data_IF_289160592819
#
_entry.id   IF_289160592819
#
_cell.length_a   1.000
_cell.length_b   1.000
_cell.length_c   1.000
_cell.angle_alpha   90.00
_cell.angle_beta   90.00
_cell.angle_gamma   90.00
#
_symmetry.space_group_name_H-M   'P 1'
#
loop_
_entity.id
_entity.type
_entity.pdbx_description
1 polymer ?
#
# COMPACT_ATOMS: atom_id res chain seq x y z
N UNK A 1 -105.83 54.42 -31.12
CA UNK A 1 -106.04 53.83 -30.19
C UNK A 1 -104.99 53.07 -30.13
N UNK A 2 -104.31 53.04 -29.09
CA UNK A 2 -102.73 52.53 -28.29
C UNK A 2 -103.51 51.12 -27.76
N UNK A 3 -102.66 49.84 -28.19
CA UNK A 3 -102.98 48.90 -27.27
C UNK A 3 -101.55 48.73 -27.17
N UNK A 4 -101.19 49.32 -26.19
CA UNK A 4 -99.84 48.77 -25.27
C UNK A 4 -99.73 47.52 -24.37
N UNK A 5 -99.29 46.61 -25.02
CA UNK A 5 -98.96 44.80 -25.28
C UNK A 5 -97.85 44.66 -23.50
N UNK A 6 -98.26 45.11 -22.07
CA UNK A 6 -97.73 44.72 -21.24
C UNK A 6 -97.46 43.45 -21.15
N UNK A 7 -97.05 43.04 -21.19
CA UNK A 7 -96.61 41.35 -20.78
C UNK A 7 -96.13 41.23 -19.84
N UNK A 8 -96.79 41.21 -18.37
CA UNK A 8 -96.56 41.30 -17.10
C UNK A 8 -96.00 39.56 -16.71
N UNK A 9 -94.96 39.23 -16.91
CA UNK A 9 -94.09 37.99 -16.37
C UNK A 9 -94.48 37.84 -14.97
N UNK A 10 -94.98 36.83 -14.48
CA UNK A 10 -95.56 36.48 -12.80
C UNK A 10 -93.96 36.59 -12.13
N UNK A 11 -93.76 37.20 -10.91
CA UNK A 11 -92.81 37.05 -10.31
C UNK A 11 -92.22 35.69 -10.05
N UNK A 12 -93.20 34.76 -10.16
CA UNK A 12 -92.83 33.10 -9.91
C UNK A 12 -92.21 32.61 -10.97
N UNK A 13 -92.50 32.83 -12.39
CA UNK A 13 -91.93 32.08 -13.28
C UNK A 13 -90.45 32.83 -13.65
N UNK A 14 -90.41 34.05 -13.22
CA UNK A 14 -88.74 34.48 -13.23
C UNK A 14 -87.83 34.17 -12.77
N UNK A 15 -88.75 33.56 -10.83
CA UNK A 15 -87.72 32.94 -10.02
C UNK A 15 -87.52 31.37 -10.74
N UNK A 16 -88.38 30.51 -11.04
CA UNK A 16 -88.24 29.37 -11.39
C UNK A 16 -87.21 29.28 -12.96
N UNK A 17 -87.30 30.24 -13.61
CA UNK A 17 -86.39 30.39 -14.57
C UNK A 17 -84.89 30.67 -14.24
N UNK A 18 -84.78 31.40 -13.60
CA UNK A 18 -83.50 31.64 -12.98
C UNK A 18 -82.79 30.73 -11.79
N UNK A 19 -83.77 29.58 -11.14
CA UNK A 19 -83.30 28.54 -10.30
C UNK A 19 -82.80 27.32 -11.01
N UNK A 20 -83.59 27.38 -12.37
CA UNK A 20 -83.22 26.21 -13.96
C UNK A 20 -81.93 26.54 -14.70
N UNK A 21 -82.04 27.82 -14.39
CA UNK A 21 -80.94 28.43 -15.69
C UNK A 21 -79.83 28.01 -14.26
N UNK A 22 -79.67 28.44 -12.81
CA UNK A 22 -78.86 28.56 -11.61
C UNK A 22 -78.23 26.78 -11.77
N UNK A 23 -79.00 26.06 -11.54
CA UNK A 23 -78.96 24.43 -11.84
C UNK A 23 -78.17 23.81 -12.84
N UNK A 24 -78.74 24.36 -13.88
CA UNK A 24 -78.01 24.10 -15.85
C UNK A 24 -76.87 24.52 -15.86
N UNK A 25 -76.50 25.52 -15.01
CA UNK A 25 -75.31 26.29 -14.95
C UNK A 25 -74.12 25.52 -14.38
N UNK A 26 -74.74 24.91 -13.33
CA UNK A 26 -74.03 24.30 -12.03
C UNK A 26 -73.52 22.72 -12.51
N UNK A 27 -74.52 22.49 -13.47
CA UNK A 27 -74.32 20.96 -13.91
C UNK A 27 -72.98 21.21 -15.10
N UNK A 28 -73.40 21.94 -15.94
CA UNK A 28 -72.29 22.04 -17.14
C UNK A 28 -71.08 22.26 -16.34
N UNK A 29 -70.54 23.29 -15.43
CA UNK A 29 -69.39 23.35 -14.95
C UNK A 29 -68.98 22.41 -14.24
N UNK A 30 -70.18 21.00 -13.41
CA UNK A 30 -69.28 20.11 -12.90
C UNK A 30 -69.13 18.92 -14.21
N UNK A 31 -69.50 19.16 -15.45
CA UNK A 31 -69.75 18.22 -16.18
C UNK A 31 -67.92 19.24 -16.84
N UNK A 32 -67.98 20.42 -17.29
CA UNK A 32 -66.47 20.50 -17.71
C UNK A 32 -65.52 20.35 -16.84
N UNK A 33 -65.91 20.68 -15.34
CA UNK A 33 -64.77 20.12 -14.36
C UNK A 33 -64.30 18.48 -14.55
N UNK A 34 -65.21 18.01 -14.63
CA UNK A 34 -64.95 16.61 -14.57
C UNK A 34 -64.36 16.09 -15.84
N UNK A 35 -64.67 16.40 -17.33
CA UNK A 35 -64.02 16.47 -18.44
C UNK A 35 -62.23 17.07 -18.17
N UNK A 36 -62.70 18.52 -17.76
CA UNK A 36 -60.74 18.61 -17.55
C UNK A 36 -60.26 17.70 -16.32
N UNK A 37 -60.63 17.69 -15.22
CA UNK A 37 -59.77 16.31 -14.57
C UNK A 37 -59.66 15.17 -15.10
N UNK A 38 -60.62 14.75 -16.58
CA UNK A 38 -60.28 13.56 -16.84
C UNK A 38 -59.41 13.26 -17.70
N UNK A 39 -59.64 13.95 -18.76
CA UNK A 39 -58.37 14.44 -20.03
C UNK A 39 -57.22 15.37 -19.41
N UNK A 40 -57.37 16.08 -18.74
CA UNK A 40 -56.25 17.27 -18.42
C UNK A 40 -55.52 17.65 -17.92
N UNK A 41 -55.96 17.08 -16.45
CA UNK A 41 -55.23 17.11 -14.92
C UNK A 41 -54.56 15.21 -15.35
N UNK A 42 -53.12 15.55 -15.83
CA UNK A 42 -52.08 14.27 -14.74
C UNK A 42 -51.78 14.66 -13.60
N UNK A 43 -51.89 13.51 -12.60
CA UNK A 43 -51.35 13.93 -11.33
C UNK A 43 -49.59 13.60 -11.93
N UNK A 44 -49.02 14.97 -11.10
CA UNK A 44 -47.06 14.87 -11.26
C UNK A 44 -47.06 13.29 -10.08
N UNK A 45 -46.04 13.12 -11.70
CA UNK A 45 -45.36 11.65 -11.33
C UNK A 45 -43.47 11.94 -11.77
N UNK A 46 -43.22 11.68 -11.37
CA UNK A 46 -41.25 11.69 -11.12
C UNK A 46 -41.54 10.28 -12.75
N UNK A 47 -42.29 10.67 -13.88
CA UNK A 47 -41.61 9.62 -14.76
C UNK A 47 -42.49 10.30 -15.99
N UNK A 48 -42.78 11.58 -15.88
CA UNK A 48 -44.26 11.85 -17.17
C UNK A 48 -43.89 12.85 -17.93
N UNK A 49 -42.41 12.78 -17.61
CA UNK A 49 -41.20 14.12 -18.86
C UNK A 49 -41.49 15.37 -18.90
N UNK A 50 -42.35 16.24 -17.46
CA UNK A 50 -42.84 17.21 -17.23
C UNK A 50 -42.49 17.76 -16.00
N UNK A 51 -41.79 19.27 -15.58
CA UNK A 51 -41.39 19.55 -14.16
C UNK A 51 -43.02 19.85 -13.87
N UNK A 52 -43.01 19.52 -12.84
CA UNK A 52 -44.36 19.17 -11.85
C UNK A 52 -44.53 19.25 -10.36
N UNK A 53 -45.32 19.17 -9.22
CA UNK A 53 -45.66 19.02 -8.53
C UNK A 53 -44.95 19.86 -7.53
N UNK A 54 -43.52 19.11 -6.78
CA UNK A 54 -42.08 19.31 -6.29
C UNK A 54 -41.25 19.15 -6.88
N UNK A 55 -41.38 18.86 -7.83
CA UNK A 55 -39.86 18.61 -8.40
C UNK A 55 -38.69 19.98 -8.84
N UNK A 56 -38.17 19.56 -8.50
CA UNK A 56 -36.71 20.78 -8.99
C UNK A 56 -36.06 21.08 -10.55
N UNK A 57 -36.49 19.93 -11.28
CA UNK A 57 -35.81 19.70 -12.75
C UNK A 57 -37.14 18.39 -13.01
N UNK A 58 -37.09 18.39 -14.53
CA UNK A 58 -38.10 17.22 -15.24
C UNK A 58 -37.38 15.79 -15.02
N UNK A 59 -38.81 15.38 -14.43
CA UNK A 59 -38.55 14.14 -13.63
C UNK A 59 -37.77 14.07 -12.31
N UNK A 60 -36.82 14.57 -11.92
CA UNK A 60 -35.37 14.87 -10.75
C UNK A 60 -36.11 15.72 -9.27
N UNK A 61 -35.93 15.50 -8.28
CA UNK A 61 -35.68 16.30 -7.09
C UNK A 61 -36.88 16.30 -6.48
N UNK A 62 -37.39 17.69 -5.42
CA UNK A 62 -38.66 17.48 -4.84
C UNK A 62 -38.97 15.89 -4.26
N UNK A 63 -39.76 15.52 -4.42
CA UNK A 63 -40.28 14.28 -3.33
C UNK A 63 -39.85 12.94 -4.28
N UNK A 64 -39.12 13.32 -5.58
CA UNK A 64 -38.57 12.20 -5.99
C UNK A 64 -37.33 11.50 -6.08
N UNK A 65 -37.32 9.81 -6.28
CA UNK A 65 -36.04 9.16 -5.79
C UNK A 65 -34.56 9.70 -6.91
N UNK A 66 -35.10 10.17 -7.79
CA UNK A 66 -34.19 11.08 -8.85
C UNK A 66 -33.39 12.12 -8.23
N UNK A 67 -32.19 12.52 -8.37
CA UNK A 67 -31.89 13.50 -7.81
C UNK A 67 -31.19 14.49 -9.38
N UNK A 68 -31.54 15.65 -9.59
CA UNK A 68 -31.24 16.27 -10.43
C UNK A 68 -29.67 16.75 -10.44
N UNK A 69 -28.74 16.46 -11.62
CA UNK A 69 -27.29 16.67 -11.44
C UNK A 69 -26.90 18.16 -10.93
N UNK A 70 -27.96 19.16 -11.00
CA UNK A 70 -27.33 20.23 -11.01
C UNK A 70 -27.08 20.74 -9.46
N UNK A 71 -28.15 19.61 -8.63
CA UNK A 71 -28.10 19.44 -7.28
C UNK A 71 -27.06 18.82 -6.25
N UNK A 72 -25.69 18.16 -7.35
CA UNK A 72 -24.90 17.38 -6.75
C UNK A 72 -23.89 17.76 -6.65
N UNK A 73 -22.59 16.90 -6.01
CA UNK A 73 -21.26 17.62 -6.36
C UNK A 73 -20.83 16.65 -6.93
N UNK A 74 -20.10 17.16 -8.20
CA UNK A 74 -19.84 15.83 -9.21
C UNK A 74 -18.81 14.88 -8.35
N UNK A 75 -18.67 13.81 -8.97
CA UNK A 75 -17.29 12.73 -8.20
C UNK A 75 -16.48 13.17 -8.57
N UNK A 76 -15.30 13.17 -7.30
CA UNK A 76 -13.68 13.60 -7.30
C UNK A 76 -12.91 12.12 -7.33
N UNK A 77 -11.97 12.54 -9.04
CA UNK A 77 -10.68 11.55 -9.04
C UNK A 77 -9.75 11.69 -8.45
N UNK A 78 -9.54 10.69 -7.61
CA UNK A 78 -8.39 10.93 -6.35
C UNK A 78 -6.87 11.05 -6.44
N UNK A 79 -6.55 10.43 -7.91
CA UNK A 79 -5.50 10.32 -8.57
C UNK A 79 -5.62 9.72 -10.08
N UNK A 80 -4.38 10.10 -10.99
CA UNK A 80 -4.36 9.82 -12.10
C UNK A 80 -4.33 7.96 -12.24
N UNK A 81 -4.91 7.65 -13.47
CA UNK A 81 -5.25 6.27 -13.18
C UNK A 81 -3.54 5.26 -14.07
N UNK A 82 -3.76 4.35 -12.89
CA UNK A 82 -1.88 3.59 -12.92
C UNK A 82 -2.64 2.61 -13.36
N UNK A 83 -1.14 1.98 -14.56
CA UNK A 83 -1.46 1.11 -15.17
C UNK A 83 -0.15 0.10 -14.61
N UNK A 84 -0.41 -1.29 -14.46
CA UNK A 84 -0.36 -2.07 -13.67
C UNK A 84 -0.16 -3.46 -14.92
N UNK A 85 1.56 -4.32 -15.18
CA UNK A 85 1.70 -5.07 -15.95
C UNK A 85 1.48 -6.57 -15.10
N UNK A 86 0.83 -7.55 -15.57
CA UNK A 86 0.05 -8.52 -15.06
C UNK A 86 1.12 -9.70 -15.45
N UNK A 87 1.13 -9.86 -17.08
CA UNK A 87 2.08 -10.61 -17.45
C UNK A 87 2.71 -9.55 -18.92
N UNK A 88 3.96 -10.24 -19.37
CA UNK A 88 3.87 -9.57 -20.77
C UNK A 88 2.65 -9.37 -21.90
N UNK A 89 2.87 -8.05 -22.42
CA UNK A 89 1.25 -7.81 -22.79
C UNK A 89 0.44 -8.11 -22.43
N UNK A 90 -0.10 -8.07 -21.16
CA UNK A 90 -1.02 -8.01 -20.33
C UNK A 90 -1.10 -7.21 -19.72
N UNK A 91 -1.92 -6.53 -19.34
CA UNK A 91 -2.24 -5.10 -18.16
C UNK A 91 -3.31 -4.69 -17.65
N UNK A 92 -3.69 -3.84 -16.69
CA UNK A 92 -4.58 -3.85 -15.75
C UNK A 92 -4.51 -2.01 -15.74
N UNK A 93 -5.76 -1.44 -15.65
CA UNK A 93 -5.46 -0.11 -14.61
C UNK A 93 -6.96 0.04 -13.81
N UNK A 94 -6.37 0.81 -12.62
CA UNK A 94 -7.30 1.33 -11.87
C UNK A 94 -7.17 2.81 -11.47
N UNK A 95 -8.05 3.45 -10.91
CA UNK A 95 -8.30 4.79 -10.71
C UNK A 95 -9.45 4.42 -9.39
N UNK A 96 -8.81 5.96 -8.23
CA UNK A 96 -9.92 6.24 -7.43
C UNK A 96 -10.95 7.03 -7.48
N UNK A 97 -12.22 6.73 -7.08
CA UNK A 97 -13.14 8.05 -7.63
C UNK A 97 -13.94 7.54 -6.33
N UNK A 98 -13.87 9.04 -5.62
CA UNK A 98 -14.90 9.31 -4.51
C UNK A 98 -16.38 10.41 -5.02
N UNK A 99 -17.20 9.64 -4.24
CA UNK A 99 -19.08 10.31 -3.98
C UNK A 99 -18.58 11.37 -2.98
N UNK A 100 -19.07 12.45 -2.93
CA UNK A 100 -18.46 13.22 -2.25
C UNK A 100 -19.81 13.56 -1.62
N UNK A 101 -20.88 12.76 -1.87
CA UNK A 101 -22.66 13.54 -1.52
C UNK A 101 -22.96 12.57 -0.16
N UNK A 102 -23.61 13.41 0.92
CA UNK A 102 -23.78 12.22 2.03
C UNK A 102 -25.35 11.58 2.36
N UNK A 103 -26.34 11.62 1.13
CA UNK A 103 -27.45 11.15 1.21
C UNK A 103 -27.66 10.57 -0.36
N UNK A 104 -26.63 10.61 -1.56
CA UNK A 104 -26.98 10.82 -3.12
C UNK A 104 -25.94 9.40 -3.50
N UNK A 105 -26.63 8.15 -3.37
CA UNK A 105 -25.92 7.33 -4.61
C UNK A 105 -25.59 7.58 -5.60
N UNK A 106 -24.94 7.01 -6.39
CA UNK A 106 -24.91 7.37 -8.31
C UNK A 106 -25.13 5.94 -8.60
N UNK A 107 -26.08 5.51 -9.05
CA UNK A 107 -26.34 3.96 -9.66
C UNK A 107 -26.01 4.26 -10.62
N UNK A 108 -25.38 4.39 -11.58
CA UNK A 108 -25.32 4.51 -12.75
C UNK A 108 -24.49 5.60 -13.53
N UNK A 109 -22.74 5.15 -13.72
CA UNK A 109 -21.90 5.98 -13.75
C UNK A 109 -21.05 5.54 -15.17
N UNK A 110 -21.34 5.80 -15.95
CA UNK A 110 -20.70 5.71 -17.49
C UNK A 110 -19.19 6.39 -17.12
N UNK A 111 -18.15 5.45 -17.58
CA UNK A 111 -16.72 6.08 -18.07
C UNK A 111 -16.08 5.66 -19.19
N UNK A 112 -15.45 6.07 -19.20
CA UNK A 112 -13.92 5.70 -19.89
C UNK A 112 -12.47 5.85 -19.75
N UNK A 113 -12.04 4.80 -19.97
CA UNK A 113 -9.97 4.46 -20.16
C UNK A 113 -9.69 4.83 -21.46
N UNK A 114 -8.88 5.93 -22.05
CA UNK A 114 -8.11 6.09 -23.17
C UNK A 114 -7.00 5.44 -22.63
N UNK A 115 -5.70 3.97 -23.50
CA UNK A 115 -4.80 4.15 -22.88
C UNK A 115 -3.75 4.40 -24.31
N UNK A 116 -2.73 5.20 -23.86
CA UNK A 116 -1.78 5.24 -25.27
C UNK A 116 -0.37 5.25 -24.94
N UNK A 117 0.45 4.72 -25.95
CA UNK A 117 1.89 4.44 -25.83
C UNK A 117 2.66 5.93 -25.72
N UNK A 118 4.26 5.80 -25.61
CA UNK A 118 4.75 6.95 -25.83
C UNK A 118 4.96 7.98 -26.66
N UNK A 119 4.46 7.96 -27.64
CA UNK A 119 4.35 8.68 -28.84
C UNK A 119 3.04 9.61 -28.62
N UNK A 120 2.18 9.01 -27.53
CA UNK A 120 0.66 9.38 -27.39
C UNK A 120 -0.21 9.00 -28.55
N UNK A 121 0.18 7.99 -28.85
CA UNK A 121 -1.42 7.65 -29.94
C UNK A 121 -1.98 6.70 -29.18
N UNK A 122 -3.45 6.29 -29.54
CA UNK A 122 -4.24 5.99 -28.65
C UNK A 122 -3.89 4.47 -28.82
N UNK A 123 -3.66 3.13 -28.20
CA UNK A 123 -3.77 1.87 -27.74
C UNK A 123 -5.32 1.06 -27.50
N UNK A 124 -6.00 1.71 -26.92
CA UNK A 124 -7.16 1.33 -26.93
C UNK A 124 -7.88 2.15 -25.70
N UNK A 125 -9.16 1.92 -26.34
CA UNK A 125 -10.43 3.30 -25.15
C UNK A 125 -11.12 1.92 -24.90
N UNK A 126 -11.14 2.01 -23.41
CA UNK A 126 -12.57 0.64 -22.04
C UNK A 126 -13.54 1.86 -22.20
N UNK A 127 -14.64 1.44 -22.17
CA UNK A 127 -15.76 2.26 -22.14
C UNK A 127 -16.03 1.26 -20.88
N UNK A 128 -16.98 1.95 -19.98
CA UNK A 128 -17.42 1.09 -18.59
C UNK A 128 -18.78 1.72 -18.01
N UNK A 129 -19.20 0.89 -17.13
CA UNK A 129 -20.05 1.68 -16.28
C UNK A 129 -19.75 1.21 -14.50
N UNK A 130 -20.15 1.64 -13.87
CA UNK A 130 -19.95 1.28 -12.78
C UNK A 130 -21.01 2.03 -11.84
N UNK A 131 -20.81 1.96 -10.85
CA UNK A 131 -21.64 2.98 -9.00
C UNK A 131 -20.47 3.63 -8.47
N UNK A 132 -21.21 4.61 -7.84
CA UNK A 132 -20.50 5.11 -6.49
C UNK A 132 -21.53 5.73 -5.28
N UNK A 133 -21.09 4.75 -4.35
CA UNK A 133 -22.30 4.68 -2.89
C UNK A 133 -21.50 6.42 -2.51
N UNK A 134 -22.71 6.59 -1.67
CA UNK A 134 -22.46 7.83 -1.14
C UNK A 134 -21.58 7.77 -0.17
N UNK A 135 -20.91 8.99 -0.05
CA UNK A 135 -19.97 9.12 0.71
C UNK A 135 -18.48 8.54 0.75
N UNK A 136 -18.60 7.55 -0.06
CA UNK A 136 -17.10 6.26 -0.41
C UNK A 136 -16.26 6.69 -2.06
N UNK A 137 -15.20 6.55 -1.48
CA UNK A 137 -14.42 6.26 -2.18
C UNK A 137 -14.27 4.85 -2.83
N UNK A 138 -14.42 4.61 -3.82
CA UNK A 138 -14.45 3.50 -4.70
C UNK A 138 -12.90 3.45 -5.61
N UNK A 139 -12.26 2.48 -5.77
CA UNK A 139 -11.64 1.70 -7.08
C UNK A 139 -12.43 1.09 -8.13
N UNK A 140 -12.34 1.44 -9.28
CA UNK A 140 -12.93 1.39 -10.81
C UNK A 140 -11.23 1.00 -11.22
N UNK A 141 -11.64 -0.36 -11.51
CA UNK A 141 -10.55 -1.48 -12.03
C UNK A 141 -10.78 -2.00 -13.14
N UNK A 142 -10.30 -1.65 -14.25
CA UNK A 142 -10.25 -2.60 -16.02
C UNK A 142 -8.97 -3.35 -15.85
N UNK A 143 -9.11 -4.48 -16.56
CA UNK A 143 -8.82 -5.86 -16.81
C UNK A 143 -9.21 -7.12 -16.94
N UNK A 144 -8.70 -7.90 -17.92
CA UNK A 144 -7.32 -7.98 -18.45
C UNK A 144 -7.21 -7.00 -19.76
N UNK A 145 -6.37 -6.17 -20.12
CA UNK A 145 -5.98 -5.15 -21.15
C UNK A 145 -4.89 -6.08 -22.14
N UNK A 146 -5.16 -6.30 -23.27
CA UNK A 146 -4.27 -7.32 -23.89
C UNK A 146 -3.88 -6.93 -24.95
N UNK A 147 -2.31 -6.16 -25.18
CA UNK A 147 -1.25 -5.64 -26.04
C UNK A 147 -0.76 -5.94 -26.68
N UNK A 148 -0.45 -5.90 -28.08
CA UNK A 148 0.38 -6.86 -28.96
C UNK A 148 1.71 -6.79 -28.73
N UNK A 149 2.67 -7.88 -28.65
CA UNK A 149 4.35 -8.12 -28.46
C UNK A 149 5.13 -6.86 -28.94
N UNK A 150 5.44 -6.27 -27.84
CA UNK A 150 6.44 -5.16 -27.93
C UNK A 150 6.08 -3.66 -27.93
N UNK A 151 4.39 -3.44 -27.72
CA UNK A 151 3.47 -2.67 -27.32
C UNK A 151 3.58 -2.45 -26.15
N UNK A 152 4.30 -1.50 -25.73
CA UNK A 152 4.04 -0.86 -24.06
C UNK A 152 3.29 0.53 -23.63
N UNK A 153 2.35 0.16 -22.95
CA UNK A 153 0.97 1.39 -22.48
C UNK A 153 2.21 1.89 -21.49
N UNK A 154 1.59 3.47 -21.73
CA UNK A 154 2.99 4.08 -20.81
C UNK A 154 1.65 5.37 -19.98
N UNK A 155 0.50 5.46 -20.67
CA UNK A 155 -0.51 6.61 -19.91
C UNK A 155 -1.81 6.07 -19.80
N UNK A 156 -2.38 6.35 -18.91
CA UNK A 156 -3.93 6.01 -18.98
C UNK A 156 -4.62 7.49 -18.57
N UNK A 157 -5.82 7.79 -19.39
CA UNK A 157 -6.58 8.91 -18.99
C UNK A 157 -8.30 8.31 -18.58
N UNK A 158 -8.78 8.87 -17.73
CA UNK A 158 -9.74 8.03 -16.78
C UNK A 158 -10.96 9.49 -17.46
N UNK A 159 -12.36 9.25 -17.91
CA UNK A 159 -13.10 10.06 -18.13
C UNK A 159 -14.27 9.62 -17.28
N UNK A 160 -15.30 10.65 -17.54
CA UNK A 160 -16.28 10.03 -16.63
C UNK A 160 -17.50 10.77 -17.80
N UNK A 161 -18.48 9.74 -18.22
CA UNK A 161 -19.14 9.96 -19.29
C UNK A 161 -20.50 11.45 -18.79
N UNK A 162 -21.27 11.41 -19.64
CA UNK A 162 -22.55 11.90 -19.25
C UNK A 162 -23.24 10.82 -19.27
N UNK A 163 -24.75 11.41 -18.29
CA UNK A 163 -25.73 10.71 -17.85
C UNK A 163 -25.60 10.20 -16.87
N UNK A 164 -25.05 10.51 -15.61
CA UNK A 164 -24.53 9.67 -14.19
C UNK A 164 -26.39 9.85 -14.04
N UNK A 165 -26.63 8.74 -13.42
CA UNK A 165 -27.80 8.62 -12.52
C UNK A 165 -27.80 8.62 -11.01
N UNK A 166 -28.52 9.99 -10.67
CA UNK A 166 -28.60 10.17 -8.92
C UNK A 166 -29.40 9.31 -8.46
N UNK A 167 -29.56 8.49 -7.25
CA UNK A 167 -30.39 8.51 -6.47
C UNK A 167 -30.38 8.71 -5.00
N UNK A 168 -31.88 9.50 -4.44
CA UNK A 168 -31.65 9.61 -3.03
C UNK A 168 -31.44 8.46 -1.92
N UNK A 169 -30.94 8.04 -1.47
CA UNK A 169 -30.06 7.34 -0.34
C UNK A 169 -29.81 7.52 1.15
N UNK A 170 -31.42 7.29 2.02
CA UNK A 170 -31.27 7.88 3.13
C UNK A 170 -30.69 6.60 4.04
N UNK A 171 -30.86 5.32 3.69
CA UNK A 171 -30.71 4.42 4.32
C UNK A 171 -29.05 3.84 4.97
N UNK A 172 -28.93 3.22 5.97
CA UNK A 172 -27.80 3.35 6.71
C UNK A 172 -26.87 2.29 5.53
N UNK A 173 -25.45 3.00 5.45
CA UNK A 173 -24.83 2.14 4.20
C UNK A 173 -24.44 0.44 5.04
N UNK A 174 -24.63 -0.55 4.44
CA UNK A 174 -24.21 -1.97 4.57
C UNK A 174 -22.93 -1.96 5.95
N UNK A 175 -23.09 -2.66 6.63
CA UNK A 175 -22.08 -2.94 7.75
C UNK A 175 -21.45 -4.33 7.42
N UNK A 176 -20.57 -4.19 6.80
CA UNK A 176 -19.31 -4.83 5.96
C UNK A 176 -18.04 -4.63 6.98
N UNK A 177 -17.78 -5.56 7.25
CA UNK A 177 -16.18 -5.35 7.40
C UNK A 177 -14.94 -6.39 6.53
N UNK A 178 -14.24 -5.83 6.56
CA UNK A 178 -12.91 -6.21 5.33
C UNK A 178 -12.12 -6.20 5.94
N UNK A 179 -11.29 -7.59 6.84
CA UNK A 179 -10.07 -7.87 7.42
C UNK A 179 -9.17 -8.75 6.10
N UNK A 180 -7.71 -7.68 5.94
CA UNK A 180 -6.96 -8.51 5.35
C UNK A 180 -6.01 -9.00 5.76
N UNK A 181 -5.02 -10.34 5.64
CA UNK A 181 -3.98 -10.81 6.17
C UNK A 181 -2.82 -10.00 5.26
N UNK A 182 -1.62 -11.03 5.44
CA UNK A 182 -0.43 -9.89 4.85
C UNK A 182 -0.63 -10.33 3.61
N UNK A 183 0.80 -9.65 2.47
CA UNK A 183 1.12 -10.12 1.54
C UNK A 183 2.23 -11.11 1.68
N UNK A 184 1.83 -12.43 0.81
CA UNK A 184 2.53 -13.61 1.50
C UNK A 184 3.54 -14.27 -0.35
N UNK A 185 4.33 -15.06 -0.23
CA UNK A 185 4.56 -14.96 -1.69
C UNK A 185 5.26 -14.29 -2.61
N UNK A 186 5.64 -12.85 -1.88
CA UNK A 186 6.07 -11.98 -2.69
C UNK A 186 7.07 -12.04 -3.71
N UNK A 187 8.42 -13.35 -3.94
CA UNK A 187 9.28 -13.90 -4.48
C UNK A 187 8.53 -14.58 -5.73
N UNK A 188 7.70 -15.22 -6.08
CA UNK A 188 6.99 -15.83 -6.59
C UNK A 188 5.28 -15.44 -6.96
N UNK A 189 4.65 -15.77 -6.59
CA UNK A 189 3.08 -15.38 -7.10
C UNK A 189 2.63 -14.42 -5.86
N UNK A 190 2.82 -13.47 -5.81
CA UNK A 190 1.81 -12.55 -4.55
C UNK A 190 0.79 -12.79 -4.38
N UNK A 191 0.33 -13.19 -2.92
CA UNK A 191 -1.16 -13.16 -3.04
C UNK A 191 -1.45 -12.77 -1.50
N UNK A 192 -2.66 -12.01 -1.34
CA UNK A 192 -3.55 -11.20 -0.13
C UNK A 192 -4.66 -12.12 0.04
N UNK A 193 -4.97 -12.56 1.27
CA UNK A 193 -6.22 -13.31 1.68
C UNK A 193 -7.12 -12.19 2.42
N UNK A 194 -8.12 -12.03 2.21
CA UNK A 194 -8.99 -11.12 3.30
C UNK A 194 -10.56 -11.77 3.29
N UNK A 195 -10.65 -11.76 4.62
CA UNK A 195 -12.05 -11.84 5.12
C UNK A 195 -13.21 -10.82 4.55
N UNK A 196 -14.50 -11.45 4.41
CA UNK A 196 -15.70 -10.38 4.34
C UNK A 196 -16.80 -10.41 5.31
N UNK A 197 -17.00 -9.99 6.02
CA UNK A 197 -18.00 -10.55 6.91
C UNK A 197 -19.38 -9.19 7.00
N UNK A 198 -20.47 -10.07 6.39
CA UNK A 198 -22.01 -9.64 6.70
C UNK A 198 -22.03 -9.33 7.93
N UNK A 199 -22.13 -8.29 8.75
CA UNK A 199 -22.61 -7.62 10.11
C UNK A 199 -23.93 -7.35 9.99
N UNK A 200 -24.55 -7.22 8.76
CA UNK A 200 -25.89 -6.53 8.51
C UNK A 200 -27.25 -7.49 8.71
N UNK A 201 -28.39 -7.39 9.16
CA UNK A 201 -29.53 -8.17 8.91
C UNK A 201 -29.88 -9.00 7.92
N UNK A 202 -29.38 -8.39 6.61
CA UNK A 202 -29.93 -8.85 5.27
C UNK A 202 -28.88 -9.30 4.39
N UNK A 203 -29.31 -10.54 3.81
CA UNK A 203 -28.09 -10.78 2.83
C UNK A 203 -27.81 -9.31 1.75
N UNK A 204 -26.47 -10.19 1.43
CA UNK A 204 -26.17 -8.22 0.78
C UNK A 204 -25.29 -9.53 -0.59
N UNK A 205 -25.33 -8.90 -1.81
CA UNK A 205 -25.89 -9.46 -3.08
C UNK A 205 -24.13 -8.86 -3.97
N UNK A 206 -23.55 -9.43 -4.73
CA UNK A 206 -22.78 -9.44 -6.02
C UNK A 206 -21.94 -7.51 -5.63
N UNK A 207 -20.89 -8.04 -4.30
CA UNK A 207 -19.88 -7.43 -3.76
C UNK A 207 -18.75 -7.47 -4.74
N UNK A 208 -18.38 -6.32 -5.18
CA UNK A 208 -16.84 -6.13 -6.07
C UNK A 208 -15.79 -5.55 -5.13
N UNK A 209 -14.35 -5.90 -4.81
CA UNK A 209 -13.95 -5.74 -4.24
C UNK A 209 -12.49 -5.79 -4.97
N UNK A 210 -11.97 -4.64 -4.71
CA UNK A 210 -10.39 -4.02 -5.70
C UNK A 210 -9.48 -3.63 -4.51
N UNK A 211 -8.21 -3.94 -4.82
CA UNK A 211 -7.45 -4.24 -4.07
C UNK A 211 -5.80 -3.56 -4.44
N UNK A 212 -5.52 -2.65 -4.00
CA UNK A 212 -4.37 -2.10 -4.27
C UNK A 212 -3.42 -2.15 -3.53
N UNK A 213 -2.40 -2.15 -3.71
CA UNK A 213 -0.86 -2.61 -3.15
C UNK A 213 -0.16 -1.46 -3.54
N UNK A 214 0.82 0.00 -2.19
CA UNK A 214 1.14 0.63 -2.23
C UNK A 214 2.55 0.34 -1.71
N UNK A 215 3.76 1.06 -2.61
CA UNK A 215 5.17 0.88 -2.06
C UNK A 215 5.67 2.06 -0.66
N UNK A 216 6.64 2.28 -0.37
CA UNK A 216 7.16 3.04 0.28
C UNK A 216 6.51 4.67 0.49
N UNK A 217 6.71 5.23 -0.80
CA UNK A 217 6.73 6.36 -1.49
C UNK A 217 4.98 6.57 -1.41
N UNK A 218 4.16 5.40 -1.37
CA UNK A 218 2.74 5.85 -1.77
C UNK A 218 2.15 5.91 -2.84
N UNK A 219 3.25 5.38 -3.98
CA UNK A 219 2.82 4.64 -5.40
C UNK A 219 2.07 3.40 -5.77
N UNK A 220 0.49 3.72 -6.12
CA UNK A 220 0.12 2.11 -6.25
C UNK A 220 1.23 1.03 -7.54
N UNK A 221 1.61 0.03 -6.70
CA UNK A 221 2.53 -0.70 -7.77
C UNK A 221 1.66 -2.06 -8.11
N UNK A 222 0.45 -2.74 -7.34
CA UNK A 222 -0.15 -3.54 -8.12
C UNK A 222 -1.77 -3.53 -7.95
N UNK A 223 -2.49 -4.20 -8.32
CA UNK A 223 -4.03 -4.26 -8.22
C UNK A 223 -4.29 -5.43 -8.35
N UNK A 224 -5.58 -5.80 -8.05
CA UNK A 224 -6.40 -7.01 -8.57
C UNK A 224 -8.29 -6.79 -8.07
N UNK A 225 -8.65 -7.46 -8.44
CA UNK A 225 -9.99 -7.27 -8.70
C UNK A 225 -10.84 -8.70 -8.21
N UNK A 226 -11.61 -8.91 -7.24
CA UNK A 226 -12.52 -10.24 -6.84
C UNK A 226 -14.01 -9.82 -6.55
N UNK A 227 -14.86 -11.15 -6.43
CA UNK A 227 -16.30 -10.59 -6.09
C UNK A 227 -16.28 -11.93 -5.20
N UNK A 228 -17.71 -11.51 -4.23
CA UNK A 228 -18.36 -12.29 -3.75
C UNK A 228 -19.59 -12.17 -3.85
N UNK A 229 -20.32 -13.16 -4.87
CA UNK A 229 -21.87 -13.06 -5.06
C UNK A 229 -22.61 -13.20 -3.95
N UNK A 230 -22.74 -13.74 -3.20
CA UNK A 230 -24.09 -13.60 -2.21
C UNK A 230 -23.48 -14.11 -0.50
N UNK A 231 -24.01 -13.37 0.28
CA UNK A 231 -23.23 -13.00 1.88
C UNK A 231 -24.24 -12.97 2.67
N UNK A 232 -24.77 -14.17 3.28
CA UNK A 232 -25.70 -13.91 4.24
C UNK A 232 -25.35 -13.64 5.24
N UNK A 233 -26.14 -13.13 6.50
CA UNK A 233 -26.01 -12.56 7.94
C UNK A 233 -25.51 -13.18 8.24
N UNK A 234 -24.24 -12.92 9.12
CA UNK A 234 -23.06 -12.80 10.09
C UNK A 234 -22.44 -14.34 9.20
N UNK A 235 -22.46 -14.03 7.50
CA UNK A 235 -21.77 -14.85 6.92
C UNK A 235 -20.26 -14.38 6.52
N UNK A 236 -19.65 -15.28 6.79
CA UNK A 236 -17.72 -14.54 6.62
C UNK A 236 -17.54 -15.27 5.27
N UNK A 237 -17.24 -14.32 4.22
CA UNK A 237 -16.45 -15.15 2.86
C UNK A 237 -14.75 -14.93 3.16
N UNK A 238 -13.63 -15.58 2.83
CA UNK A 238 -12.90 -15.55 2.63
C UNK A 238 -12.24 -15.44 0.75
N UNK A 239 -11.92 -14.76 0.72
CA UNK A 239 -11.44 -13.54 -0.84
C UNK A 239 -9.64 -14.11 -0.89
N UNK A 240 -9.50 -14.20 -2.25
CA UNK A 240 -8.08 -14.19 -2.72
C UNK A 240 -7.69 -13.04 -4.07
N UNK A 241 -6.98 -12.13 -3.65
CA UNK A 241 -6.13 -11.49 -4.46
C UNK A 241 -4.92 -11.92 -4.55
N UNK A 242 -4.65 -12.74 -6.07
CA UNK A 242 -2.88 -13.00 -6.78
C UNK A 242 -2.57 -11.75 -8.31
N UNK A 243 -1.23 -12.42 -8.31
CA UNK A 243 -0.46 -11.96 -9.05
C UNK A 243 0.03 -13.09 -9.49
N UNK A 244 0.35 -13.21 -10.96
CA UNK A 244 0.87 -14.46 -11.47
C UNK A 244 2.44 -14.07 -11.47
N UNK A 245 2.98 -12.92 -10.94
CA UNK A 245 4.51 -12.53 -11.07
C UNK A 245 4.44 -11.52 -10.03
N UNK A 246 5.97 -11.58 -9.42
CA UNK A 246 6.39 -10.71 -8.65
C UNK A 246 5.87 -9.51 -9.19
N UNK A 247 6.13 -8.42 -7.98
CA UNK A 247 6.10 -6.90 -8.72
C UNK A 247 6.89 -6.46 -7.72
N UNK A 248 7.67 -5.71 -8.36
CA UNK A 248 8.91 -4.44 -8.08
C UNK A 248 8.52 -3.71 -6.96
N UNK A 249 8.71 -3.49 -5.31
CA UNK A 249 8.39 -2.67 -4.28
C UNK A 249 9.62 -1.41 -4.82
N UNK A 250 9.21 -0.12 -5.70
CA UNK A 250 9.87 1.06 -5.86
C UNK A 250 10.69 1.48 -4.82
N UNK A 251 10.62 1.26 -3.98
CA UNK A 251 11.56 1.78 -2.49
C UNK A 251 11.41 0.55 -1.11
N UNK A 252 12.46 0.18 -0.68
CA UNK A 252 12.98 -0.49 0.02
C UNK A 252 11.64 0.28 1.56
N UNK A 253 10.71 -0.73 2.12
CA UNK A 253 9.91 -0.52 3.21
C UNK A 253 10.45 -1.45 4.30
N UNK A 254 11.58 -1.20 5.28
CA UNK A 254 11.57 -2.53 6.14
C UNK A 254 10.07 -2.68 6.63
N UNK A 255 10.16 -3.94 7.43
CA UNK A 255 9.18 -4.30 8.11
C UNK A 255 9.06 -3.75 9.60
N UNK A 256 9.91 -3.15 10.46
CA UNK A 256 10.94 -2.91 11.43
C UNK A 256 12.11 -2.30 10.53
N UNK A 257 12.30 -0.72 11.05
CA UNK A 257 13.16 -0.34 11.43
C UNK A 257 14.71 -0.85 11.82
N UNK A 258 15.91 -0.62 11.62
CA UNK A 258 16.74 -1.78 12.27
C UNK A 258 18.36 -0.54 12.27
N UNK A 259 18.54 -0.65 13.92
CA UNK A 259 19.92 -0.31 14.74
C UNK A 259 21.26 -1.39 14.34
N UNK A 260 21.97 -1.19 13.04
CA UNK A 260 22.96 -2.05 12.36
C UNK A 260 24.38 -1.34 12.96
N UNK A 261 25.04 -2.24 13.70
CA UNK A 261 26.86 -2.00 14.33
C UNK A 261 27.27 -3.02 12.97
N UNK A 262 28.16 -2.07 12.52
CA UNK A 262 29.05 -2.77 11.33
C UNK A 262 30.61 -2.83 12.13
N UNK A 263 31.01 -3.89 12.51
CA UNK A 263 32.15 -4.66 13.04
C UNK A 263 33.47 -5.09 11.98
N UNK A 264 34.66 -3.77 11.50
CA UNK A 264 35.00 -3.96 10.89
C UNK A 264 36.90 -4.50 11.22
N UNK A 265 37.27 -5.77 10.87
CA UNK A 265 38.48 -5.90 11.16
C UNK A 265 39.61 -5.19 10.24
N UNK A 266 40.64 -4.70 11.29
CA UNK A 266 41.50 -3.80 10.73
C UNK A 266 42.95 -4.30 10.87
N UNK A 267 42.95 -5.43 11.16
CA UNK A 267 44.27 -6.12 12.02
C UNK A 267 45.49 -6.66 10.68
N UNK A 268 46.49 -6.36 10.74
CA UNK A 268 47.46 -6.79 10.15
C UNK A 268 47.36 -7.71 8.92
N UNK A 269 46.41 -8.84 8.97
CA UNK A 269 45.73 -9.50 7.78
C UNK A 269 44.95 -8.75 6.64
N UNK A 270 44.62 -7.94 7.25
CA UNK A 270 43.63 -6.75 6.18
C UNK A 270 44.31 -6.03 5.76
N UNK A 271 46.10 -6.34 5.24
CA UNK A 271 47.18 -5.23 4.55
C UNK A 271 47.49 -6.01 3.38
N UNK A 272 47.51 -5.09 1.99
CA UNK A 272 48.09 -5.93 1.17
C UNK A 272 49.24 -6.68 1.12
N UNK A 273 49.38 -8.46 1.20
CA UNK A 273 50.44 -8.09 0.31
C UNK A 273 50.76 -8.81 -0.51
N UNK A 274 51.24 -8.00 -1.77
CA UNK A 274 51.52 -7.98 -3.28
C UNK A 274 50.29 -7.20 -4.38
N UNK A 275 50.90 -6.99 -4.90
CA UNK A 275 50.02 -6.31 -6.39
C UNK A 275 49.37 -6.85 -6.72
N UNK A 276 48.27 -6.13 -6.61
CA UNK A 276 46.66 -6.54 -7.27
C UNK A 276 45.68 -7.86 -6.85
N UNK A 277 44.65 -7.42 -6.67
CA UNK A 277 44.19 -6.13 -6.09
C UNK A 277 43.95 -5.57 -4.90
N UNK A 278 43.66 -4.58 -4.76
CA UNK A 278 43.18 -3.73 -3.48
C UNK A 278 43.14 -4.31 -2.39
N UNK A 279 44.21 -3.73 -1.28
CA UNK A 279 43.99 -4.40 -0.05
C UNK A 279 42.36 -4.85 0.42
N UNK A 280 42.61 -5.28 0.77
CA UNK A 280 41.52 -6.49 1.39
C UNK A 280 40.38 -5.38 2.37
N UNK A 281 41.18 -4.76 3.25
CA UNK A 281 40.67 -3.48 3.88
C UNK A 281 39.73 -2.44 2.61
N UNK A 282 40.41 -1.58 1.96
CA UNK A 282 39.77 -1.43 0.83
C UNK A 282 38.65 -2.01 0.38
N UNK A 283 38.56 -2.72 -0.47
CA UNK A 283 37.67 -3.40 -0.34
C UNK A 283 36.47 -3.94 0.44
N UNK A 284 36.61 -3.54 1.13
CA UNK A 284 35.71 -4.16 2.96
C UNK A 284 35.01 -2.86 3.17
N UNK A 285 35.58 -1.50 3.11
CA UNK A 285 35.52 -0.14 3.17
C UNK A 285 34.28 0.21 1.83
N UNK A 286 34.48 -0.33 1.04
CA UNK A 286 33.38 0.11 -0.43
C UNK A 286 32.48 -0.81 -0.20
N UNK A 287 32.73 -1.90 -0.15
CA UNK A 287 31.28 -2.38 0.43
C UNK A 287 30.37 -2.59 1.39
N UNK A 288 30.80 -2.20 2.65
CA UNK A 288 30.34 -1.40 3.53
C UNK A 288 29.67 0.05 3.33
N UNK A 289 30.32 0.92 2.45
CA UNK A 289 29.46 1.94 2.37
C UNK A 289 28.47 1.63 1.38
N UNK A 290 28.31 0.63 0.18
CA UNK A 290 27.55 -0.10 -0.62
C UNK A 290 26.21 -0.22 0.36
N UNK A 291 26.93 -1.25 1.30
CA UNK A 291 25.82 -1.67 2.17
C UNK A 291 24.79 -0.20 2.72
N UNK A 292 25.77 0.62 3.61
CA UNK A 292 25.05 1.75 4.11
C UNK A 292 23.87 2.36 2.97
N UNK A 293 24.43 2.65 1.98
CA UNK A 293 23.56 3.22 1.30
C UNK A 293 22.54 2.60 0.47
N UNK A 294 22.17 0.74 1.08
CA UNK A 294 21.11 0.52 1.05
C UNK A 294 20.23 0.13 1.88
N UNK A 295 20.65 1.04 3.05
CA UNK A 295 19.62 1.16 4.64
C UNK A 295 18.68 1.98 4.06
N UNK A 296 17.54 1.76 4.79
CA UNK A 296 16.54 3.01 4.63
C UNK A 296 16.45 4.06 5.91
N UNK A 297 15.78 4.93 5.48
CA UNK A 297 16.27 6.46 6.19
C UNK A 297 15.79 6.29 7.48
N UNK A 298 14.94 5.24 7.98
CA UNK A 298 14.92 5.07 9.40
C UNK A 298 15.92 3.93 9.91
N UNK A 299 16.53 3.62 9.61
CA UNK A 299 17.85 2.77 9.89
C UNK A 299 18.94 3.28 10.32
N UNK A 300 19.59 3.27 11.74
CA UNK A 300 20.53 3.86 12.42
C UNK A 300 21.87 2.83 11.71
N UNK A 301 22.80 3.24 11.76
CA UNK A 301 23.73 2.52 11.61
C UNK A 301 25.23 3.60 12.31
N UNK A 302 26.24 2.50 13.22
CA UNK A 302 27.49 2.45 14.04
C UNK A 302 28.45 1.48 12.95
N UNK A 303 29.67 2.14 13.46
CA UNK A 303 30.65 1.80 13.08
C UNK A 303 31.67 1.63 14.12
N UNK A 304 32.42 0.41 14.00
CA UNK A 304 33.23 -0.12 15.03
C UNK A 304 34.47 -0.73 14.53
N UNK A 305 36.02 -0.51 14.27
CA UNK A 305 36.87 -0.64 13.59
C UNK A 305 37.81 -1.32 14.83
N UNK A 306 38.30 -2.82 14.72
CA UNK A 306 39.15 -3.53 15.56
C UNK A 306 40.28 -4.31 14.93
N UNK A 307 41.56 -4.31 16.02
CA UNK A 307 42.35 -5.34 15.68
C UNK A 307 42.80 -6.12 16.74
N UNK A 308 43.88 -5.45 17.70
CA UNK A 308 44.34 -5.69 18.81
C UNK A 308 43.39 -5.53 19.70
N UNK A 309 42.40 -4.69 19.63
CA UNK A 309 41.39 -3.97 20.72
C UNK A 309 40.08 -3.20 19.67
N UNK A 310 39.42 -2.94 20.33
CA UNK A 310 38.33 -2.33 19.14
C UNK A 310 38.65 -0.83 19.78
N UNK A 311 38.50 0.03 18.60
CA UNK A 311 38.63 1.10 19.11
C UNK A 311 37.76 1.77 19.57
N UNK A 312 38.51 2.75 20.41
CA UNK A 312 37.99 3.95 21.50
C UNK A 312 38.46 4.92 21.61
N UNK A 313 37.47 6.05 21.44
CA UNK A 313 35.57 5.89 21.21
C UNK A 313 35.55 5.18 20.13
N UNK A 314 34.63 4.55 19.74
CA UNK A 314 34.12 3.98 18.29
C UNK A 314 34.24 4.73 17.26
N UNK A 315 33.99 4.35 15.83
CA UNK A 315 33.97 5.07 15.07
C UNK A 315 33.05 5.90 14.34
N UNK A 316 32.46 5.35 14.81
CA UNK A 316 30.56 5.68 14.48
C UNK A 316 29.81 5.24 15.68
N UNK A 317 29.06 6.05 16.71
CA UNK A 317 28.24 5.85 17.02
C UNK A 317 26.84 5.31 16.46
N UNK A 318 25.51 5.01 16.39
CA UNK A 318 24.54 4.53 15.73
C UNK A 318 23.59 5.63 15.53
N UNK A 319 23.52 6.30 14.31
CA UNK A 319 23.03 7.56 14.17
C UNK A 319 22.34 6.89 12.53
N UNK A 320 21.40 7.98 12.69
CA UNK A 320 20.53 7.75 10.86
C UNK A 320 21.69 9.31 10.11
N UNK A 321 22.07 9.79 10.34
CA UNK A 321 23.19 10.53 9.09
C UNK A 321 24.25 8.88 8.92
N UNK A 322 23.67 8.85 7.34
CA UNK A 322 23.98 8.00 7.38
C UNK A 322 25.54 8.05 6.05
N UNK A 323 25.63 9.72 6.00
CA UNK A 323 27.15 10.25 5.54
C UNK A 323 27.88 10.50 6.21
N UNK A 324 27.74 10.47 8.11
CA UNK A 324 29.04 10.40 8.90
C UNK A 324 29.35 8.63 9.79
N UNK A 325 28.39 8.28 9.03
CA UNK A 325 28.49 6.56 9.07
C UNK A 325 29.61 6.52 7.84
N UNK A 326 29.77 7.03 6.46
CA UNK A 326 30.10 6.13 5.64
C UNK A 326 31.93 6.74 5.89
N UNK A 327 31.69 8.23 6.79
CA UNK A 327 32.99 8.99 6.18
C UNK A 327 34.01 8.51 7.63
N UNK A 328 32.84 7.98 8.62
CA UNK A 328 33.73 6.22 9.42
C UNK A 328 34.19 5.76 9.06
N UNK A 329 33.87 4.81 7.97
CA UNK A 329 34.17 3.64 7.49
C UNK A 329 35.73 4.32 6.83
N UNK A 330 35.58 5.34 5.72
CA UNK A 330 36.14 5.11 4.58
C UNK A 330 37.34 5.83 5.59
N UNK A 331 37.61 6.53 6.89
CA UNK A 331 38.75 7.28 7.68
C UNK A 331 39.35 5.88 8.62
N UNK A 332 38.66 4.15 8.29
CA UNK A 332 39.61 3.06 9.00
C UNK A 332 40.66 3.22 8.37
N UNK A 333 42.13 2.63 9.44
CA UNK A 333 43.45 2.21 8.87
C UNK A 333 43.48 0.92 9.42
N UNK A 334 44.61 0.21 9.02
CA UNK A 334 45.26 -0.67 9.21
C UNK A 334 45.85 -0.19 10.64
N UNK A 335 45.60 -1.34 11.54
CA UNK A 335 46.78 -0.96 13.08
C UNK A 335 47.91 -0.64 12.64
N UNK A 336 48.86 0.96 12.81
CA UNK A 336 50.34 0.67 12.69
C UNK A 336 51.11 0.19 14.34
N UNK A 337 50.57 -1.44 14.65
CA UNK A 337 51.54 -1.99 15.96
C UNK A 337 52.23 -2.96 15.41
N UNK A 338 53.03 -3.58 16.14
CA UNK A 338 54.07 -4.71 15.53
C UNK A 338 53.01 -6.03 16.14
N UNK A 339 52.20 -5.72 16.88
CA UNK A 339 51.32 -7.01 17.62
C UNK A 339 49.71 -6.88 17.00
N UNK A 340 49.47 -6.86 15.75
CA UNK A 340 48.45 -6.55 14.78
C UNK A 340 47.40 -7.99 15.39
N UNK A 341 46.63 -7.80 16.57
CA UNK A 341 45.89 -9.46 16.39
C UNK A 341 44.24 -8.69 16.25
N UNK A 342 43.55 -10.03 16.55
CA UNK A 342 42.35 -10.09 15.93
C UNK A 342 41.08 -10.35 17.33
N UNK A 343 40.77 -9.05 17.64
CA UNK A 343 39.81 -9.16 19.01
C UNK A 343 38.54 -9.43 18.69
N UNK A 344 38.08 -10.22 18.28
CA UNK A 344 36.49 -10.57 17.96
C UNK A 344 35.78 -10.39 19.40
N UNK A 345 36.28 -10.60 20.38
CA UNK A 345 35.56 -10.66 21.80
C UNK A 345 35.07 -9.02 21.73
N UNK A 346 36.12 -8.28 22.02
CA UNK A 346 36.13 -6.75 22.25
C UNK A 346 35.51 -6.15 20.87
N UNK A 347 35.13 -6.44 20.06
CA UNK A 347 34.02 -6.14 18.97
C UNK A 347 32.88 -6.13 19.01
N UNK A 348 32.64 -7.73 19.15
CA UNK A 348 30.94 -7.95 19.65
C UNK A 348 30.37 -7.04 21.10
N UNK A 349 31.78 -7.51 21.77
CA UNK A 349 30.88 -6.19 23.30
C UNK A 349 30.87 -4.94 22.90
N UNK A 350 31.69 -4.02 22.23
CA UNK A 350 31.60 -2.89 22.03
C UNK A 350 30.30 -2.72 21.14
N UNK A 351 29.94 -3.31 20.27
CA UNK A 351 28.93 -3.94 19.21
C UNK A 351 27.57 -3.63 20.13
N UNK A 352 27.37 -4.82 20.96
CA UNK A 352 26.43 -4.93 22.31
C UNK A 352 26.09 -3.82 22.64
N UNK A 353 27.06 -3.59 23.16
CA UNK A 353 27.06 -2.39 24.13
C UNK A 353 25.99 -1.15 23.33
N UNK A 354 26.66 -0.44 22.35
CA UNK A 354 26.06 0.20 21.50
C UNK A 354 24.50 0.27 21.50
N UNK A 355 24.47 -1.00 20.83
CA UNK A 355 22.97 -1.23 20.75
C UNK A 355 21.64 -1.79 21.93
N UNK A 356 22.56 -1.40 23.08
CA UNK A 356 21.45 -1.27 23.86
C UNK A 356 21.67 0.08 24.56
N UNK A 357 22.56 0.94 24.30
CA UNK A 357 22.75 2.17 24.59
C UNK A 357 21.27 3.21 24.61
N UNK A 358 20.90 4.06 25.23
CA UNK A 358 20.24 5.49 25.05
C UNK A 358 20.38 5.43 23.63
N UNK A 359 20.84 5.07 22.98
CA UNK A 359 20.67 5.85 21.50
C UNK A 359 20.07 4.73 20.39
N UNK A 360 19.72 3.50 20.93
CA UNK A 360 18.97 2.38 20.50
C UNK A 360 17.55 2.56 20.14
N UNK A 361 16.87 2.61 19.92
CA UNK A 361 15.57 2.91 19.41
C UNK A 361 14.67 1.56 19.96
N UNK A 362 13.36 1.86 20.85
CA UNK A 362 12.59 0.46 21.14
C UNK A 362 12.07 0.33 19.98
N UNK A 363 12.21 -1.03 19.77
CA UNK A 363 11.06 -1.64 18.27
C UNK A 363 12.10 -2.00 17.54
N UNK A 364 13.08 -1.58 17.03
CA UNK A 364 13.83 -1.46 16.06
C UNK A 364 14.31 -2.80 16.29
N UNK A 365 15.13 -3.88 15.48
CA UNK A 365 15.96 -4.71 14.89
C UNK A 365 17.30 -4.45 15.59
N UNK A 366 17.78 -5.44 16.38
CA UNK A 366 19.12 -5.00 16.28
C UNK A 366 19.96 -6.01 15.63
N UNK A 367 21.16 -5.30 15.07
CA UNK A 367 21.84 -5.85 14.20
C UNK A 367 23.29 -5.67 14.61
N UNK A 368 24.25 -7.04 14.32
CA UNK A 368 25.63 -6.99 14.42
C UNK A 368 25.86 -7.53 13.08
N UNK A 369 26.78 -6.71 12.35
CA UNK A 369 28.00 -7.50 11.06
C UNK A 369 28.67 -7.70 11.38
N UNK A 370 29.72 -8.58 11.75
CA UNK A 370 30.98 -8.81 11.86
C UNK A 370 31.91 -9.21 10.32
N UNK A 371 32.81 -8.52 10.25
CA UNK A 371 33.40 -9.19 9.26
C UNK A 371 35.17 -8.87 9.64
N UNK A 372 35.67 -10.36 9.17
CA UNK A 372 36.83 -10.89 9.91
C UNK A 372 37.69 -11.64 8.69
N UNK A 373 38.96 -11.37 8.26
CA UNK A 373 39.82 -12.68 7.88
C UNK A 373 41.09 -13.33 8.39
N UNK A 374 40.59 -12.88 9.71
CA UNK A 374 41.31 -13.79 10.88
C UNK A 374 40.91 -14.67 11.59
N UNK A 375 41.81 -15.34 12.26
CA UNK A 375 41.70 -15.95 13.57
C UNK A 375 41.19 -15.17 15.06
N UNK A 376 40.48 -15.28 15.60
CA UNK A 376 40.33 -14.71 16.94
C UNK A 376 41.47 -15.30 17.84
N UNK A 377 42.33 -14.46 17.82
CA UNK A 377 43.75 -14.59 19.11
C UNK A 377 44.19 -13.94 20.12
N UNK A 378 43.21 -12.65 20.44
CA UNK A 378 43.05 -11.89 21.23
C UNK A 378 41.79 -11.37 21.97
N UNK A 379 42.09 -11.24 23.22
CA UNK A 379 42.93 -11.40 24.23
C UNK A 379 43.52 -12.71 24.53
N UNK A 380 44.61 -12.16 24.84
CA UNK A 380 45.81 -13.77 25.20
C UNK A 380 45.46 -14.57 26.74
N UNK A 381 45.36 -15.76 26.32
CA UNK A 381 45.03 -16.83 27.70
C UNK A 381 45.73 -16.32 28.85
N UNK A 382 45.52 -15.88 30.57
CA UNK A 382 46.48 -15.26 31.05
C UNK A 382 47.06 -16.40 31.72
N UNK A 383 46.73 -17.76 31.63
CA UNK A 383 47.13 -19.07 31.99
C UNK A 383 48.04 -19.71 30.79
N UNK A 384 47.73 -19.59 29.49
CA UNK A 384 48.59 -20.22 28.46
C UNK A 384 49.69 -20.24 27.94
N UNK A 385 50.37 -20.94 27.52
CA UNK A 385 51.42 -21.44 27.44
C UNK A 385 51.80 -21.71 25.81
N UNK A 386 51.18 -21.57 25.07
CA UNK A 386 50.70 -21.42 23.71
C UNK A 386 50.18 -20.53 22.59
N UNK A 387 50.24 -20.48 21.59
CA UNK A 387 49.37 -20.05 20.29
C UNK A 387 47.79 -20.47 20.35
N UNK A 388 48.07 -21.50 20.39
CA UNK A 388 46.65 -22.27 20.42
C UNK A 388 45.95 -22.16 21.86
N UNK A 389 46.64 -21.90 22.69
CA UNK A 389 46.11 -21.88 23.97
C UNK A 389 45.28 -20.34 24.34
N UNK A 390 45.81 -19.08 23.45
CA UNK A 390 45.41 -17.98 23.40
C UNK A 390 44.46 -18.08 22.35
N UNK A 391 43.98 -18.74 21.13
CA UNK A 391 43.06 -18.87 19.61
C UNK A 391 42.08 -19.56 20.66
N UNK A 392 42.06 -20.48 21.23
CA UNK A 392 40.53 -20.98 22.09
C UNK A 392 40.74 -20.22 22.99
N UNK A 393 41.03 -19.78 24.07
CA UNK A 393 40.41 -18.96 25.35
C UNK A 393 40.06 -17.63 24.40
N UNK A 394 40.22 -16.80 23.38
CA UNK A 394 39.65 -15.81 22.68
C UNK A 394 38.49 -16.09 22.10
N UNK A 395 38.55 -17.31 20.85
CA UNK A 395 37.55 -17.82 21.04
C UNK A 395 36.49 -18.19 22.02
N UNK A 396 36.36 -18.57 23.35
CA UNK A 396 35.41 -19.27 24.15
C UNK A 396 35.06 -17.57 24.32
N UNK A 397 35.82 -17.18 24.75
CA UNK A 397 35.13 -15.40 25.35
C UNK A 397 34.04 -14.87 24.14
N UNK A 398 34.70 -14.92 22.79
CA UNK A 398 33.71 -14.50 21.86
C UNK A 398 32.63 -15.15 21.42
N UNK A 399 32.33 -16.20 21.43
CA UNK A 399 31.31 -17.48 21.49
C UNK A 399 30.47 -17.17 22.72
N UNK A 400 30.76 -16.85 23.93
CA UNK A 400 30.24 -16.66 25.27
C UNK A 400 29.39 -15.25 25.17
N UNK A 401 30.34 -13.82 24.50
CA UNK A 401 29.79 -13.06 24.47
C UNK A 401 28.74 -12.76 23.15
N UNK A 402 28.91 -13.60 22.38
CA UNK A 402 27.66 -13.87 21.06
C UNK A 402 26.74 -14.10 21.58
N UNK A 403 26.60 -15.57 22.53
CA UNK A 403 25.19 -16.10 22.83
C UNK A 403 24.78 -15.49 23.84
N UNK A 404 25.76 -14.18 25.09
CA UNK A 404 24.36 -13.17 25.61
C UNK A 404 23.93 -12.15 24.44
N UNK A 405 24.28 -12.10 23.84
CA UNK A 405 23.87 -10.66 22.77
C UNK A 405 23.00 -11.30 22.03
N UNK A 406 23.12 -12.53 21.67
CA UNK A 406 21.65 -13.49 21.11
C UNK A 406 20.47 -13.54 22.07
N UNK A 407 20.50 -13.65 23.33
CA UNK A 407 19.57 -13.80 24.35
C UNK A 407 18.83 -12.19 24.50
N UNK A 408 19.64 -11.30 24.34
CA UNK A 408 18.92 -10.10 24.17
C UNK A 408 18.48 -9.63 22.80
N UNK A 409 18.20 -10.85 22.13
CA UNK A 409 17.02 -10.50 20.82
C UNK A 409 18.53 -10.07 19.78
N UNK A 410 19.67 -9.69 19.63
CA UNK A 410 20.28 -9.50 19.02
C UNK A 410 20.71 -10.23 17.54
N UNK A 411 20.52 -9.76 16.31
CA UNK A 411 20.84 -10.61 15.25
C UNK A 411 22.35 -10.30 15.09
N UNK A 412 22.97 -11.54 14.49
CA UNK A 412 24.57 -11.23 14.16
C UNK A 412 24.63 -12.16 13.12
N UNK A 413 25.18 -11.03 12.09
CA UNK A 413 25.73 -11.89 10.93
C UNK A 413 27.35 -11.77 10.91
N UNK A 414 27.84 -12.76 10.32
CA UNK A 414 29.22 -13.02 10.23
C UNK A 414 29.94 -13.16 8.90
N UNK A 415 30.89 -12.58 8.60
CA UNK A 415 31.01 -12.44 7.30
C UNK A 415 32.96 -13.20 7.60
N UNK A 416 33.20 -13.86 7.23
CA UNK A 416 34.90 -14.73 6.86
C UNK A 416 35.27 -14.35 5.59
N UNK A 417 36.60 -13.78 5.32
CA UNK A 417 36.98 -13.28 4.00
C UNK A 417 38.38 -13.87 4.18
N UNK A 418 38.77 -14.72 3.02
CA UNK A 418 39.76 -15.36 2.46
C UNK A 418 39.64 -16.92 3.57
N UNK A 419 40.60 -17.44 2.86
CA UNK A 419 41.10 -18.65 3.93
C UNK A 419 41.48 -18.94 5.12
N UNK A 420 41.93 -17.82 5.71
CA UNK A 420 43.15 -17.91 7.14
C UNK A 420 41.79 -17.96 8.17
N UNK A 421 40.31 -18.30 7.97
CA UNK A 421 39.83 -17.58 9.12
C UNK A 421 39.08 -19.27 9.82
N UNK A 422 38.78 -19.20 10.97
CA UNK A 422 37.96 -20.48 11.55
C UNK A 422 36.61 -20.12 11.29
N UNK A 423 35.84 -21.31 9.93
CA UNK A 423 34.52 -21.38 9.65
C UNK A 423 33.79 -21.47 10.99
N UNK A 424 34.29 -22.77 11.45
CA UNK A 424 33.07 -23.63 12.58
C UNK A 424 33.03 -22.31 13.48
N UNK A 425 33.65 -21.71 13.88
CA UNK A 425 33.75 -20.73 14.49
C UNK A 425 32.86 -19.28 14.62
N UNK A 426 33.20 -18.83 13.53
CA UNK A 426 32.00 -17.46 12.80
C UNK A 426 30.71 -18.43 13.00
N UNK A 427 30.08 -19.85 12.20
CA UNK A 427 29.24 -20.07 12.00
C UNK A 427 28.38 -20.17 13.86
N UNK A 428 29.32 -20.80 14.55
CA UNK A 428 28.74 -20.26 15.85
C UNK A 428 28.44 -18.92 16.79
N UNK A 429 28.98 -17.97 16.03
CA UNK A 429 28.97 -16.84 16.37
C UNK A 429 27.93 -15.98 15.95
N UNK A 430 27.36 -16.19 14.53
CA UNK A 430 26.46 -16.17 13.74
C UNK A 430 25.10 -16.62 14.53
N UNK A 431 23.97 -15.64 14.18
CA UNK A 431 22.72 -15.94 15.00
C UNK A 431 22.13 -17.54 14.42
N UNK A 432 22.46 -17.82 13.49
CA UNK A 432 22.03 -19.12 12.54
C UNK A 432 23.04 -19.37 11.55
N UNK A 433 22.89 -20.52 10.94
CA UNK A 433 23.48 -21.09 9.80
C UNK A 433 23.28 -20.14 8.75
N UNK A 434 22.56 -19.49 8.47
CA UNK A 434 22.18 -19.03 7.21
C UNK A 434 22.39 -17.44 7.18
N UNK A 435 23.37 -16.63 8.74
CA UNK A 435 23.97 -15.42 8.50
C UNK A 435 25.24 -15.79 8.97
N UNK A 436 25.29 -16.76 8.42
CA UNK A 436 27.17 -16.89 8.13
C UNK A 436 27.32 -16.95 6.30
N UNK A 437 28.44 -16.04 6.09
CA UNK A 437 28.84 -16.05 4.90
C UNK A 437 30.08 -15.90 4.82
N UNK A 438 30.75 -16.77 3.71
CA UNK A 438 31.84 -17.06 3.16
C UNK A 438 32.46 -15.97 1.79
N UNK A 439 33.42 -15.20 1.74
CA UNK A 439 34.06 -14.78 0.95
C UNK A 439 35.22 -15.31 0.47
N UNK A 440 35.13 -15.79 -0.52
CA UNK A 440 36.54 -15.99 -0.47
C UNK A 440 37.58 -14.90 -1.16
N UNK A 441 37.00 -13.99 -1.43
CA UNK A 441 37.84 -13.20 -2.09
C UNK A 441 37.14 -11.65 -1.51
N UNK A 442 37.78 -10.43 -1.22
CA UNK A 442 37.04 -9.23 -1.29
C UNK A 442 36.12 -8.78 -2.24
N UNK A 443 36.19 -9.32 -3.66
CA UNK A 443 34.87 -9.01 -4.60
C UNK A 443 34.18 -9.33 -4.33
N UNK A 444 33.58 -10.72 -3.49
CA UNK A 444 32.36 -11.09 -3.01
C UNK A 444 31.68 -10.36 -1.96
N UNK A 445 32.35 -9.52 -1.58
CA UNK A 445 31.60 -8.50 -0.23
C UNK A 445 30.03 -7.65 -0.76
N UNK A 446 30.73 -7.05 -1.59
CA UNK A 446 28.78 -6.38 -1.92
C UNK A 446 28.41 -7.75 -2.54
N UNK A 447 27.86 -8.55 -2.62
CA UNK A 447 26.64 -9.54 -3.18
C UNK A 447 26.06 -9.67 -1.15
N UNK A 448 27.29 -10.18 -0.76
CA UNK A 448 27.23 -10.21 0.75
C UNK A 448 26.56 -9.41 1.32
N UNK A 449 26.88 -8.12 0.93
CA UNK A 449 26.61 -7.18 1.84
C UNK A 449 24.60 -6.57 1.48
N UNK A 450 24.66 -7.27 0.01
CA UNK A 450 23.49 -6.84 -0.34
C UNK A 450 22.33 -8.33 -0.27
N UNK A 451 22.16 -9.59 0.13
CA UNK A 451 21.87 -10.70 0.63
C UNK A 451 21.26 -10.01 2.18
N UNK A 452 22.68 -9.52 2.64
CA UNK A 452 22.72 -9.08 4.06
C UNK A 452 21.35 -8.35 4.45
N UNK A 453 21.55 -7.31 3.57
CA UNK A 453 20.51 -5.89 3.60
C UNK A 453 19.13 -6.55 3.13
N UNK A 454 19.22 -7.68 2.09
CA UNK A 454 17.68 -7.81 1.81
C UNK A 454 17.19 -9.18 2.87
N UNK A 455 17.93 -9.22 3.86
CA UNK A 455 17.50 -10.13 4.77
C UNK A 455 17.19 -9.69 6.26
N UNK A 456 17.99 -8.19 6.42
CA UNK A 456 17.13 -7.50 7.65
C UNK A 456 16.02 -6.61 7.25
N UNK A 457 16.09 -5.73 6.00
CA UNK A 457 14.68 -5.32 5.11
C UNK A 457 13.59 -6.23 4.69
N UNK A 458 12.84 -7.09 5.08
CA UNK A 458 12.07 -8.15 4.48
C UNK A 458 11.30 -7.17 3.68
N UNK A 459 11.95 -6.21 2.23
CA UNK A 459 10.76 -5.59 1.47
C UNK A 459 9.06 -5.95 1.69
N UNK A 460 8.39 -5.08 2.53
CA UNK A 460 6.71 -5.32 2.84
C UNK A 460 6.23 -3.96 2.07
N UNK A 461 5.05 -4.43 1.63
CA UNK A 461 4.39 -3.32 1.02
C UNK A 461 3.89 -2.57 2.20
N UNK A 462 4.22 -1.04 1.77
CA UNK A 462 3.61 -0.05 2.73
C UNK A 462 2.47 0.16 3.14
N UNK A 463 1.80 -0.16 2.06
CA UNK A 463 -0.05 -0.05 2.75
C UNK A 463 -0.55 -1.13 1.60
N UNK A 464 -1.67 -1.92 2.15
CA UNK A 464 -2.80 -2.52 1.35
C UNK A 464 -3.78 -1.91 1.78
N UNK A 465 -4.61 -1.73 0.58
CA UNK A 465 -6.01 -0.77 0.60
C UNK A 465 -7.14 -1.78 -0.61
N UNK A 466 -8.28 -2.09 0.42
CA UNK A 466 -9.24 -2.52 -0.09
C UNK A 466 -10.38 -2.41 -0.14
N UNK A 467 -10.89 -1.79 -1.02
CA UNK A 467 -12.52 -0.67 -1.84
C UNK A 467 -13.40 -1.76 -1.91
N UNK A 468 -14.54 -1.62 -1.71
CA UNK A 468 -15.45 -2.01 -2.06
C UNK A 468 -16.71 -1.57 -2.79
N UNK A 469 -17.74 -2.05 -3.29
CA UNK A 469 -19.04 -1.82 -4.30
C UNK A 469 -20.11 -2.91 -4.34
N UNK A 470 -21.05 -2.72 -3.50
CA UNK A 470 -22.35 -3.59 -3.99
C UNK A 470 -23.35 -3.30 -5.02
N UNK A 471 -23.71 -4.09 -5.98
CA UNK A 471 -24.06 -4.00 -7.39
C UNK A 471 -25.60 -4.50 -7.02
N UNK A 472 -25.83 -4.92 -5.89
CA UNK A 472 -26.99 -5.73 -5.30
C UNK A 472 -27.89 -4.32 -5.00
N UNK A 473 -29.13 -4.43 -5.18
CA UNK A 473 -30.33 -3.11 -4.53
C UNK A 473 -30.99 -4.01 -3.16
N UNK A 474 -30.04 -3.05 -2.45
CA UNK A 474 -31.05 -2.91 -1.13
C UNK A 474 -32.37 -2.99 -1.65
N UNK A 475 -33.47 -3.99 -1.50
CA UNK A 475 -34.94 -3.64 -1.52
C UNK A 475 -35.55 -3.30 -0.39
#
# INVERSE_FOLDING_TARGET
MDFENQSTTSPWATRRRVIILGVAVLILTAISFGVFWKFWYKVPTCFDKLQNGDETGVDCGGSCTLVCNSSVIKPIVKWDPRLFEVLPGLWSVLVYVENPNANVDATYVPYSFTIYDENNNVLIKKDGATILPKNKTVGIFEGPLTFKEGVEPKRAIFELGDGIVWNKNEASAPNITISNGPLLQLDSQPKVEADVKNNDIQEIKNIELVIAIFDGSDNAIAASRTFVEDLKKDENANVFFTWPKPFKLGSKVCEKPSDVMLLLDRSGSMAALGSNPSQPLSTAKEAAISFINQLSPKDMVGVISFASQAKNPIDSVLTLDLNSAKQAVESINIEASSTQYTNIYEALHSGWQELVSARSEEGYSKVIILLTDGIANNPKNPQGKTEADDIKYAEDLALKESDSAKKDGLIIYTIGLGNKINESFLKNIASSKDNYFFAPSASNLETIYENISSDICKEMPARIEITYKIFGTLN
#
